data_IF_863375566440
#
_entry.id   IF_863375566440
#
_cell.length_a   1.000
_cell.length_b   1.000
_cell.length_c   1.000
_cell.angle_alpha   90.00
_cell.angle_beta   90.00
_cell.angle_gamma   90.00
#
_symmetry.space_group_name_H-M   'P 1'
#
loop_
_entity.id
_entity.type
_entity.pdbx_description
1 polymer ?
#
# COMPACT_ATOMS: atom_id res chain seq x y z
N UNK A 1 14.06 -39.15 -0.48
CA UNK A 1 12.79 -38.39 -0.97
C UNK A 1 12.02 -37.37 -0.01
N UNK A 2 11.20 -36.23 -0.97
CA UNK A 2 10.84 -35.19 0.06
C UNK A 2 9.33 -35.42 -0.93
N UNK A 3 8.33 -35.17 0.02
CA UNK A 3 6.93 -35.23 -0.23
C UNK A 3 6.42 -34.47 0.94
N UNK A 4 4.77 -34.06 -0.02
CA UNK A 4 3.82 -32.94 0.61
C UNK A 4 3.25 -34.12 1.74
N UNK A 5 2.68 -33.33 2.76
CA UNK A 5 1.76 -33.90 3.59
C UNK A 5 0.40 -35.00 3.04
N UNK A 6 0.24 -34.68 2.04
CA UNK A 6 -0.42 -35.39 1.22
C UNK A 6 0.07 -36.41 0.64
N UNK A 7 1.47 -36.90 0.72
CA UNK A 7 1.83 -37.79 0.14
C UNK A 7 2.32 -37.86 -1.73
N UNK A 8 2.09 -36.55 -1.84
CA UNK A 8 2.96 -36.22 -3.32
C UNK A 8 4.74 -36.29 -3.08
N UNK A 9 5.24 -36.76 -3.90
CA UNK A 9 6.33 -36.52 -4.21
C UNK A 9 6.71 -35.05 -5.11
N UNK A 10 7.82 -34.42 -4.39
CA UNK A 10 7.69 -33.37 -5.15
C UNK A 10 9.31 -33.14 -5.81
N UNK A 11 9.91 -34.14 -6.09
CA UNK A 11 11.57 -34.66 -6.61
C UNK A 11 10.81 -34.38 -7.95
N UNK A 12 11.73 -33.44 -8.38
CA UNK A 12 11.39 -33.54 -10.15
C UNK A 12 10.49 -32.49 -10.38
N UNK A 13 9.21 -33.06 -9.92
CA UNK A 13 7.63 -32.37 -10.13
C UNK A 13 7.38 -30.77 -9.62
N UNK A 14 8.18 -30.48 -8.06
CA UNK A 14 8.19 -28.98 -7.68
C UNK A 14 7.06 -28.97 -7.17
N UNK A 15 6.28 -27.64 -7.03
CA UNK A 15 4.80 -27.30 -6.35
C UNK A 15 4.02 -26.40 -7.71
N UNK A 16 2.59 -27.22 -7.82
CA UNK A 16 1.86 -26.21 -8.98
C UNK A 16 1.52 -25.16 -8.13
N UNK A 17 1.40 -23.91 -8.21
CA UNK A 17 1.20 -22.82 -7.35
C UNK A 17 -0.38 -22.77 -7.72
N UNK A 18 -1.54 -22.37 -7.40
CA UNK A 18 -2.79 -22.05 -7.64
C UNK A 18 -3.45 -20.87 -8.11
N UNK A 19 -2.37 -20.11 -7.77
CA UNK A 19 -2.25 -18.55 -7.79
C UNK A 19 -0.96 -18.08 -8.67
N UNK A 20 -1.02 -17.58 -9.81
CA UNK A 20 0.62 -17.47 -10.63
C UNK A 20 0.71 -16.11 -10.39
N UNK A 21 1.68 -15.63 -9.44
CA UNK A 21 1.84 -13.99 -9.55
C UNK A 21 3.35 -13.85 -10.27
N UNK A 22 3.48 -12.98 -11.79
CA UNK A 22 4.53 -12.36 -11.90
C UNK A 22 5.31 -11.54 -11.53
N UNK A 23 6.56 -11.26 -11.48
CA UNK A 23 7.44 -10.61 -10.69
C UNK A 23 7.24 -9.08 -11.39
N UNK A 24 7.00 -8.29 -10.97
CA UNK A 24 6.49 -6.56 -11.23
C UNK A 24 7.40 -5.64 -9.53
N UNK A 25 7.51 -4.69 -10.57
CA UNK A 25 7.95 -3.59 -9.62
C UNK A 25 7.12 -2.78 -9.44
N UNK A 26 6.89 -2.89 -7.50
CA UNK A 26 5.78 -1.87 -7.19
C UNK A 26 6.30 -0.26 -7.57
N UNK A 27 5.56 0.70 -8.09
CA UNK A 27 5.61 1.98 -8.61
C UNK A 27 4.66 3.16 -8.14
N UNK A 28 4.56 3.57 -6.79
CA UNK A 28 4.03 4.74 -6.29
C UNK A 28 3.88 6.01 -7.32
N UNK A 29 2.96 6.56 -7.67
CA UNK A 29 2.97 7.86 -8.40
C UNK A 29 3.67 8.85 -7.30
N UNK A 30 3.77 9.91 -7.49
CA UNK A 30 3.89 10.88 -6.16
C UNK A 30 2.28 11.67 -6.48
N UNK A 31 2.00 11.56 -5.57
CA UNK A 31 0.82 12.19 -5.43
C UNK A 31 1.46 13.95 -5.26
N UNK A 32 0.38 14.09 -6.48
CA UNK A 32 0.44 15.46 -6.54
C UNK A 32 0.30 16.67 -5.80
N UNK A 33 0.88 17.44 -5.18
CA UNK A 33 0.63 18.64 -4.44
C UNK A 33 -0.34 19.17 -4.19
N UNK A 34 -1.26 18.67 -3.28
CA UNK A 34 -2.68 19.19 -3.03
C UNK A 34 -2.33 20.89 -2.17
N UNK A 35 -2.26 21.66 -2.92
CA UNK A 35 -2.00 23.28 -2.12
C UNK A 35 -3.71 23.87 -1.52
N UNK A 36 -3.75 23.93 -0.12
CA UNK A 36 -4.48 24.58 0.32
C UNK A 36 -4.51 26.29 0.43
N UNK A 37 -5.27 27.01 0.76
CA UNK A 37 -5.46 28.68 0.51
C UNK A 37 -4.43 28.66 1.27
N UNK A 38 -4.93 28.28 2.77
CA UNK A 38 -4.15 28.42 4.11
C UNK A 38 -2.33 28.27 3.83
N UNK A 39 -2.13 27.50 2.55
CA UNK A 39 -0.50 27.15 2.67
C UNK A 39 0.27 28.30 1.68
N UNK A 40 -0.69 28.78 0.92
CA UNK A 40 -0.60 30.09 -0.19
C UNK A 40 0.04 31.46 1.14
N UNK A 41 1.10 32.11 0.22
CA UNK A 41 1.77 33.25 0.73
C UNK A 41 1.01 34.74 0.26
N UNK A 42 -0.03 35.27 1.59
CA UNK A 42 -0.64 35.88 1.54
C UNK A 42 -2.47 35.32 1.90
N UNK A 43 -2.99 34.33 2.63
CA UNK A 43 -3.91 33.16 2.46
C UNK A 43 -4.49 34.90 3.60
N UNK A 44 -5.82 34.70 3.61
CA UNK A 44 -6.62 35.45 4.63
C UNK A 44 -6.76 34.68 6.04
N UNK A 45 -6.79 35.14 6.71
CA UNK A 45 -6.64 34.40 8.47
C UNK A 45 -7.93 34.80 8.83
N UNK A 46 -8.64 33.84 9.77
CA UNK A 46 -9.90 34.18 10.08
C UNK A 46 -9.72 35.39 10.71
N UNK A 47 -10.66 36.08 11.39
CA UNK A 47 -11.18 37.07 11.54
C UNK A 47 -10.67 37.54 13.35
N UNK A 48 -10.02 36.62 13.86
CA UNK A 48 -9.67 36.42 15.07
C UNK A 48 -8.54 36.24 15.65
N UNK A 49 -7.38 37.10 14.64
CA UNK A 49 -5.75 37.60 15.41
C UNK A 49 -4.80 37.07 15.98
N UNK A 50 -4.86 35.26 15.01
CA UNK A 50 -3.86 34.40 15.33
C UNK A 50 -2.93 35.22 14.55
N UNK A 51 -1.51 34.64 14.19
CA UNK A 51 -0.23 35.44 13.58
C UNK A 51 -0.17 34.10 12.16
N UNK A 52 -0.08 34.50 11.48
CA UNK A 52 0.02 33.99 10.15
C UNK A 52 1.04 33.00 10.24
N UNK A 53 1.12 31.96 10.27
CA UNK A 53 2.26 31.24 10.43
C UNK A 53 1.51 30.26 9.12
N UNK A 54 1.89 29.59 7.85
CA UNK A 54 1.70 28.46 7.32
C UNK A 54 1.52 27.42 7.83
N UNK A 55 0.94 26.83 8.19
CA UNK A 55 0.98 25.63 8.61
C UNK A 55 1.34 24.59 7.67
N UNK A 56 2.86 24.44 7.81
CA UNK A 56 3.37 23.58 7.07
C UNK A 56 3.13 22.09 7.87
N UNK A 57 1.87 21.47 7.79
CA UNK A 57 1.70 20.00 7.79
C UNK A 57 2.48 19.22 6.96
N UNK A 58 4.02 19.35 6.71
CA UNK A 58 4.57 18.18 6.25
C UNK A 58 3.76 17.06 6.48
N UNK A 59 2.94 16.55 5.22
CA UNK A 59 2.29 15.46 5.54
C UNK A 59 3.15 14.11 5.92
N UNK A 60 2.64 13.41 6.97
CA UNK A 60 3.41 12.78 7.87
C UNK A 60 4.05 11.23 7.17
N UNK A 61 4.85 11.68 6.17
CA UNK A 61 5.18 10.60 5.12
C UNK A 61 4.98 9.18 5.90
N UNK A 62 3.36 8.41 5.16
CA UNK A 62 3.53 7.01 5.63
C UNK A 62 4.60 6.11 5.61
N UNK A 63 4.67 5.74 7.05
CA UNK A 63 6.07 4.58 7.08
C UNK A 63 6.23 3.53 6.48
N UNK A 64 6.93 3.41 5.36
CA UNK A 64 7.10 2.37 4.52
C UNK A 64 6.91 0.99 5.15
N UNK A 65 5.96 0.06 4.37
CA UNK A 65 5.26 -0.83 4.77
C UNK A 65 5.79 -2.21 3.80
N UNK A 66 6.03 -3.07 4.07
CA UNK A 66 7.01 -4.48 3.57
C UNK A 66 6.05 -4.38 1.85
N UNK A 67 5.07 -4.52 1.85
CA UNK A 67 3.94 -4.88 0.49
C UNK A 67 4.10 -3.36 -0.27
N UNK A 68 4.55 -2.84 0.12
CA UNK A 68 5.03 -0.86 -0.42
C UNK A 68 6.19 -1.43 -1.91
N UNK A 69 7.09 -2.24 -1.43
CA UNK A 69 7.87 -2.47 -2.05
C UNK A 69 7.88 -4.49 -2.62
N UNK A 70 7.38 -4.62 -2.14
CA UNK A 70 6.61 -6.39 -2.78
C UNK A 70 5.54 -6.19 -3.73
N UNK A 71 5.24 -6.32 -4.41
CA UNK A 71 4.41 -7.23 -5.47
C UNK A 71 3.27 -8.18 -4.90
N UNK A 72 4.17 -9.36 -4.68
CA UNK A 72 3.76 -10.37 -4.36
C UNK A 72 2.92 -10.45 -2.96
N UNK A 73 3.52 -9.99 -2.03
CA UNK A 73 2.79 -9.52 -0.58
C UNK A 73 1.80 -8.94 -0.69
N UNK A 74 2.16 -7.57 -1.97
CA UNK A 74 0.64 -6.31 -1.95
C UNK A 74 -0.22 -7.28 -3.06
N UNK A 75 -0.37 -8.46 -3.62
CA UNK A 75 -1.37 -9.24 -4.13
C UNK A 75 -2.32 -9.85 -3.23
N UNK A 76 -1.20 -10.81 -2.49
CA UNK A 76 -1.64 -11.53 -1.12
C UNK A 76 -2.39 -10.97 -0.46
N UNK A 77 -1.88 -9.50 -0.03
CA UNK A 77 -2.87 -8.91 1.17
C UNK A 77 -4.34 -7.95 -0.02
N UNK A 78 -4.23 -7.94 -1.14
CA UNK A 78 -5.28 -7.58 -1.79
C UNK A 78 -6.55 -8.89 -1.87
N UNK A 79 -6.23 -9.72 -2.63
CA UNK A 79 -7.17 -11.03 -2.67
C UNK A 79 -7.32 -11.55 -0.72
N UNK A 80 -6.95 -11.27 0.31
CA UNK A 80 -7.24 -11.84 1.60
C UNK A 80 -8.23 -10.36 2.13
N UNK A 81 -7.94 -9.14 1.49
CA UNK A 81 -8.81 -8.29 2.16
C UNK A 81 -10.69 -8.59 1.13
N UNK A 82 -9.59 -8.98 -0.44
CA UNK A 82 -11.22 -9.02 -1.07
C UNK A 82 -12.00 -10.24 -0.20
N UNK A 83 -11.62 -11.13 -0.07
CA UNK A 83 -12.25 -12.53 0.44
C UNK A 83 -13.06 -12.44 1.56
N UNK A 84 -12.20 -11.14 2.57
CA UNK A 84 -12.61 -11.00 3.63
C UNK A 84 -14.12 -10.20 3.98
N UNK A 85 -14.06 -8.94 2.50
CA UNK A 85 -15.08 -8.03 2.09
C UNK A 85 -16.25 -9.19 1.82
N UNK A 86 -16.03 -9.97 0.68
CA UNK A 86 -16.71 -10.71 0.35
C UNK A 86 -17.64 -12.21 1.17
N UNK A 87 -17.02 -12.69 2.31
CA UNK A 87 -17.62 -13.15 3.41
C UNK A 87 -18.46 -12.71 4.52
N UNK A 88 -18.00 -11.20 4.42
CA UNK A 88 -18.61 -10.60 5.50
C UNK A 88 -20.29 -10.23 4.85
N UNK A 89 -21.15 -10.54 4.21
CA UNK A 89 -22.39 -10.30 4.02
C UNK A 89 -22.64 -11.78 4.18
#
# INVERSE_FOLDING_TARGET
MYYTPNGRSIQAQGINPDIVVRRAKVTSEADGENYKEADLMGHLGNGNGGADKPTVKGSAAAKARPQDDDFQLSQALSLLKGLSITRGN
#
